data_IF_833141402953
#
_entry.id   IF_833141402953
#
_cell.length_a   1.000
_cell.length_b   1.000
_cell.length_c   1.000
_cell.angle_alpha   90.00
_cell.angle_beta   90.00
_cell.angle_gamma   90.00
#
_symmetry.space_group_name_H-M   'P 1'
#
loop_
_entity.id
_entity.type
_entity.pdbx_description
1 polymer ?
#
# COMPACT_ATOMS: atom_id res chain seq x y z
N UNK A 1 -10.08 -3.52 -8.78
CA UNK A 1 -9.23 -4.38 -8.15
C UNK A 1 -8.20 -3.63 -8.50
N UNK A 2 -7.41 -3.74 -7.19
CA UNK A 2 -5.93 -3.16 -6.99
C UNK A 2 -4.96 -4.19 -7.30
N UNK A 3 -4.03 -4.39 -8.27
CA UNK A 3 -2.93 -4.95 -8.44
C UNK A 3 -1.40 -4.52 -8.06
N UNK A 4 -0.49 -5.12 -7.74
CA UNK A 4 0.95 -5.12 -7.36
C UNK A 4 1.71 -5.32 -7.78
N UNK A 5 2.28 -4.53 -9.01
CA UNK A 5 3.42 -5.04 -10.06
C UNK A 5 4.83 -4.67 -9.53
N UNK A 6 5.47 -5.37 -10.26
CA UNK A 6 7.33 -4.95 -10.04
C UNK A 6 8.04 -4.76 -11.90
N UNK A 7 7.04 -4.54 -12.16
CA UNK A 7 7.80 -4.65 -14.45
C UNK A 7 6.70 -3.92 -14.71
N UNK A 8 6.60 -3.67 -15.97
CA UNK A 8 6.35 -2.98 -17.45
C UNK A 8 5.43 -3.56 -18.16
N UNK A 9 5.48 -5.13 -17.85
CA UNK A 9 4.78 -6.24 -18.77
C UNK A 9 3.52 -6.42 -17.57
N UNK A 10 4.05 -6.78 -16.06
CA UNK A 10 2.58 -7.00 -15.43
C UNK A 10 1.54 -5.77 -15.31
N UNK A 11 2.28 -4.41 -15.35
CA UNK A 11 1.36 -3.16 -15.57
C UNK A 11 0.12 -3.55 -16.72
N UNK A 12 0.85 -3.70 -17.96
CA UNK A 12 0.15 -3.89 -19.36
C UNK A 12 -0.91 -5.26 -18.77
N UNK A 13 -0.41 -6.74 -18.40
CA UNK A 13 -1.39 -7.34 -18.00
C UNK A 13 -2.49 -6.86 -16.83
N UNK A 14 -1.98 -6.51 -15.81
CA UNK A 14 -3.18 -5.90 -14.98
C UNK A 14 -4.10 -5.36 -15.51
N UNK A 15 -4.20 -4.25 -16.37
CA UNK A 15 -5.08 -3.19 -17.27
C UNK A 15 -5.71 -3.80 -18.27
N UNK A 16 -5.01 -5.13 -18.94
CA UNK A 16 -6.04 -6.18 -19.57
C UNK A 16 -6.86 -6.75 -19.42
N UNK A 17 -6.18 -7.10 -17.52
CA UNK A 17 -7.43 -8.33 -16.58
C UNK A 17 -8.23 -7.43 -15.88
N UNK A 18 -8.65 -6.20 -16.36
CA UNK A 18 -9.23 -4.98 -15.87
C UNK A 18 -9.18 -4.69 -14.66
N UNK A 19 -8.06 -4.72 -13.84
CA UNK A 19 -7.54 -3.63 -12.94
C UNK A 19 -7.72 -2.46 -13.11
N UNK A 20 -8.40 -2.30 -12.34
CA UNK A 20 -8.47 -0.54 -11.96
C UNK A 20 -7.48 0.17 -11.50
N UNK A 21 -6.89 0.05 -10.83
CA UNK A 21 -5.18 0.44 -10.35
C UNK A 21 -4.00 -0.40 -10.50
N UNK A 22 -2.98 -0.11 -10.18
CA UNK A 22 -1.67 -0.58 -9.35
C UNK A 22 -0.83 0.06 -8.98
N UNK A 23 -0.38 -0.50 -8.25
CA UNK A 23 0.52 -0.13 -7.03
C UNK A 23 2.29 -0.76 -7.54
N UNK A 24 2.90 0.67 -8.04
CA UNK A 24 4.19 0.22 -8.49
C UNK A 24 5.18 0.11 -7.63
N UNK A 25 5.95 -1.48 -7.16
CA UNK A 25 6.71 -1.38 -6.55
C UNK A 25 8.01 -1.80 -7.22
N UNK A 26 9.63 -1.98 -6.50
CA UNK A 26 10.91 -2.94 -7.03
C UNK A 26 10.26 -3.95 -5.82
N UNK A 27 11.31 -4.85 -6.17
CA UNK A 27 11.99 -6.03 -4.73
C UNK A 27 10.14 -6.27 -4.11
N UNK A 28 9.69 -7.08 -5.11
CA UNK A 28 8.57 -7.86 -4.15
C UNK A 28 8.38 -9.24 -3.63
N UNK A 29 9.81 -9.45 -3.61
CA UNK A 29 10.15 -10.75 -2.77
C UNK A 29 10.01 -9.92 -1.16
N UNK A 30 10.62 -8.54 -0.74
CA UNK A 30 10.86 -8.43 0.35
C UNK A 30 9.55 -7.35 1.01
N UNK A 31 8.53 -7.33 0.23
CA UNK A 31 7.54 -6.82 0.31
C UNK A 31 7.40 -5.27 -0.47
N UNK A 32 8.28 -4.78 -1.50
CA UNK A 32 7.83 -3.84 -2.19
C UNK A 32 8.79 -2.81 -1.58
N UNK A 33 9.77 -2.03 -2.52
CA UNK A 33 10.49 -1.20 -2.08
C UNK A 33 9.95 0.45 -3.43
N UNK A 34 10.45 1.27 -2.90
CA UNK A 34 10.59 2.15 -4.24
C UNK A 34 10.94 1.46 -5.67
N UNK A 35 10.17 1.69 -6.46
CA UNK A 35 10.49 1.70 -7.90
C UNK A 35 11.34 2.77 -8.08
N UNK A 36 12.20 2.63 -9.86
CA UNK A 36 12.67 3.11 -10.46
C UNK A 36 11.77 4.22 -11.43
N UNK A 37 12.46 5.75 -11.19
CA UNK A 37 11.57 6.58 -11.94
C UNK A 37 11.37 5.69 -13.42
N UNK A 38 12.29 5.37 -14.24
CA UNK A 38 12.58 4.88 -15.23
C UNK A 38 11.53 3.68 -16.03
N UNK A 39 11.10 2.79 -14.93
CA UNK A 39 9.90 1.56 -15.01
C UNK A 39 8.49 2.99 -14.75
N UNK A 40 7.93 3.80 -14.09
CA UNK A 40 7.64 4.20 -13.74
C UNK A 40 6.56 5.22 -15.13
N UNK A 41 7.64 5.75 -15.41
CA UNK A 41 7.57 6.79 -16.63
C UNK A 41 7.08 6.13 -17.68
N UNK A 42 7.76 4.79 -18.46
CA UNK A 42 7.56 3.85 -19.47
C UNK A 42 5.97 3.05 -19.02
N UNK A 43 5.57 2.79 -18.05
CA UNK A 43 4.16 2.67 -17.83
C UNK A 43 3.00 3.40 -18.30
N UNK A 44 3.72 5.01 -17.66
CA UNK A 44 2.56 5.84 -17.77
C UNK A 44 2.37 6.02 -19.13
N UNK A 45 3.35 6.03 -19.91
CA UNK A 45 3.09 6.00 -21.71
C UNK A 45 2.52 5.28 -22.22
N UNK A 46 2.54 3.70 -21.27
CA UNK A 46 2.09 2.95 -22.34
C UNK A 46 0.77 2.49 -21.92
N UNK A 47 0.17 2.85 -20.82
CA UNK A 47 -1.00 2.22 -20.20
C UNK A 47 -1.70 3.80 -19.60
N UNK A 48 -2.85 3.70 -19.67
CA UNK A 48 -3.82 4.42 -18.99
C UNK A 48 -3.51 4.47 -17.02
N UNK A 49 -3.81 3.26 -16.91
CA UNK A 49 -3.93 2.74 -15.44
C UNK A 49 -3.54 3.40 -14.56
N UNK A 50 -4.22 4.27 -13.44
CA UNK A 50 -4.01 5.17 -12.39
C UNK A 50 -2.51 4.06 -11.44
N UNK A 51 -1.60 4.91 -11.51
CA UNK A 51 -0.16 4.08 -10.93
C UNK A 51 -0.13 4.53 -9.73
N UNK A 52 -0.18 4.05 -8.43
CA UNK A 52 0.39 4.26 -7.26
C UNK A 52 1.70 3.98 -6.80
N UNK A 53 1.81 4.98 -6.01
CA UNK A 53 3.33 4.01 -6.12
C UNK A 53 4.54 4.39 -4.71
N UNK A 54 5.23 2.93 -5.06
CA UNK A 54 5.93 2.37 -3.21
C UNK A 54 7.06 3.45 -2.86
N UNK A 55 6.96 4.21 -1.68
CA UNK A 55 7.63 5.25 -0.94
C UNK A 55 8.66 4.46 0.23
N UNK A 56 9.35 3.35 0.03
CA UNK A 56 9.84 2.60 1.06
C UNK A 56 11.16 2.45 -0.05
N UNK A 57 12.68 3.37 0.97
CA UNK A 57 13.92 3.11 0.52
C UNK A 57 14.49 1.56 0.74
N UNK A 58 13.99 0.69 1.38
CA UNK A 58 14.70 -0.76 1.57
C UNK A 58 13.53 -1.36 2.24
N UNK A 59 13.71 -2.85 2.10
CA UNK A 59 13.48 -3.71 3.04
C UNK A 59 13.85 -3.59 4.51
N UNK A 60 12.87 -4.86 5.05
CA UNK A 60 13.13 -4.62 6.48
C UNK A 60 12.10 -4.19 6.97
N UNK A 61 12.26 -3.58 8.47
CA UNK A 61 11.59 -2.83 9.44
C UNK A 61 10.77 -1.27 8.84
N UNK A 62 10.04 -0.77 9.18
CA UNK A 62 9.62 0.37 8.76
C UNK A 62 9.61 1.88 9.76
N UNK A 63 11.53 1.76 10.27
CA UNK A 63 12.09 2.74 11.24
C UNK A 63 13.05 3.31 10.61
N UNK A 64 12.85 4.30 9.98
CA UNK A 64 14.09 4.92 8.97
C UNK A 64 14.52 6.14 9.76
N UNK A 65 16.32 5.63 9.33
CA UNK A 65 16.65 6.82 9.34
C UNK A 65 16.44 8.26 9.41
N UNK A 66 17.07 9.81 9.59
CA UNK A 66 17.18 11.16 8.93
C UNK A 66 17.26 10.56 7.22
N UNK A 67 18.57 10.07 7.34
CA UNK A 67 18.79 10.41 5.53
C UNK A 67 17.89 9.28 4.66
N UNK A 68 17.69 8.25 5.31
CA UNK A 68 16.14 7.51 4.69
C UNK A 68 15.00 8.12 4.13
N UNK A 69 14.35 8.95 5.46
CA UNK A 69 13.19 9.99 5.20
C UNK A 69 13.96 10.77 4.55
N UNK A 70 14.99 11.36 4.14
CA UNK A 70 15.25 12.56 3.38
C UNK A 70 15.01 12.00 1.87
N UNK A 71 15.41 10.70 1.75
CA UNK A 71 15.26 9.91 0.14
C UNK A 71 13.53 9.58 0.02
N UNK A 72 13.07 9.31 1.28
CA UNK A 72 11.52 9.21 1.38
C UNK A 72 10.83 10.60 0.46
N UNK A 73 11.33 11.49 1.17
CA UNK A 73 11.00 12.92 0.68
C UNK A 73 11.19 13.45 -0.64
N UNK A 74 12.21 12.94 -0.99
CA UNK A 74 12.95 13.36 -2.55
C UNK A 74 12.06 12.41 -4.04
N UNK A 75 11.49 11.24 -3.19
CA UNK A 75 11.15 10.35 -4.24
C UNK A 75 9.29 10.84 -4.22
N UNK A 76 8.90 11.38 -2.86
CA UNK A 76 7.42 11.89 -3.33
C UNK A 76 7.65 12.55 -4.52
N UNK A 77 8.29 13.84 -3.97
CA UNK A 77 8.47 15.15 -5.04
C UNK A 77 8.34 14.73 -6.27
N UNK A 78 9.22 13.33 -6.76
CA UNK A 78 10.03 13.33 -8.10
C UNK A 78 8.48 12.36 -8.61
N UNK A 79 7.73 11.43 -7.75
CA UNK A 79 7.15 10.82 -8.28
C UNK A 79 5.64 11.59 -8.68
N UNK A 80 5.54 12.62 -7.96
CA UNK A 80 4.14 13.57 -8.01
C UNK A 80 4.38 14.28 -8.85
N UNK A 81 5.65 15.39 -9.49
CA UNK A 81 6.17 16.11 -10.33
C UNK A 81 5.68 14.90 -11.90
N UNK A 82 6.42 13.56 -11.55
CA UNK A 82 6.40 13.01 -12.92
C UNK A 82 4.40 12.41 -13.14
N UNK A 83 3.93 13.00 -12.50
CA UNK A 83 2.22 12.06 -12.93
C UNK A 83 1.92 11.22 -12.07
N UNK A 84 2.25 10.80 -10.82
CA UNK A 84 1.62 9.92 -10.28
C UNK A 84 0.62 9.79 -9.32
N UNK A 85 -0.52 8.64 -9.57
CA UNK A 85 -1.97 8.92 -9.50
C UNK A 85 -2.18 8.89 -7.73
N UNK A 86 -0.73 8.02 -6.94
CA UNK A 86 -1.00 8.09 -5.43
C UNK A 86 0.21 7.82 -5.00
N UNK A 87 0.48 7.99 -3.83
CA UNK A 87 1.60 7.19 -3.01
C UNK A 87 1.19 6.08 -2.21
N UNK A 88 2.30 5.02 -1.74
CA UNK A 88 1.83 4.13 -0.57
C UNK A 88 3.46 3.75 0.59
N UNK A 89 2.91 4.42 1.22
CA UNK A 89 3.95 4.28 2.45
C UNK A 89 3.76 4.03 4.00
N UNK A 90 4.57 3.96 5.04
CA UNK A 90 3.81 3.89 6.29
C UNK A 90 5.76 3.93 7.34
N UNK A 91 5.27 4.58 8.53
CA UNK A 91 6.61 5.16 9.15
C UNK A 91 6.40 4.49 10.59
N UNK A 92 6.71 3.94 11.27
CA UNK A 92 6.88 3.53 12.64
C UNK A 92 7.87 3.82 13.66
N UNK A 93 7.54 4.25 15.32
CA UNK A 93 8.61 4.38 15.81
C UNK A 93 9.18 3.07 16.49
N UNK A 94 10.11 3.17 16.84
CA UNK A 94 11.00 2.51 17.87
C UNK A 94 9.82 1.41 18.97
N UNK A 95 8.89 2.08 19.47
CA UNK A 95 7.93 2.03 20.23
C UNK A 95 6.72 0.58 19.61
N UNK A 96 6.86 0.77 18.22
CA UNK A 96 5.86 0.25 17.41
C UNK A 96 4.88 0.71 17.11
N UNK A 97 4.69 1.93 17.63
CA UNK A 97 3.18 2.78 16.61
C UNK A 97 3.65 3.90 15.43
N UNK A 98 2.56 4.40 15.24
CA UNK A 98 2.61 5.27 13.56
C UNK A 98 3.51 6.30 13.94
N UNK A 99 4.43 7.03 13.53
CA UNK A 99 5.28 8.26 13.09
C UNK A 99 4.34 8.99 12.78
N UNK A 100 3.89 9.88 13.89
CA UNK A 100 2.68 10.66 13.20
C UNK A 100 3.52 11.76 12.38
N UNK A 101 4.52 12.51 13.10
CA UNK A 101 5.56 13.71 12.48
C UNK A 101 5.85 12.89 11.05
N UNK A 102 6.52 12.34 11.21
CA UNK A 102 6.84 12.09 9.93
C UNK A 102 6.00 11.45 8.73
N UNK A 103 4.82 10.96 9.10
CA UNK A 103 3.91 10.67 8.17
C UNK A 103 2.84 11.60 7.55
N UNK A 104 2.97 12.45 8.69
CA UNK A 104 1.93 13.68 8.81
C UNK A 104 2.96 14.52 7.24
N UNK A 105 4.39 15.00 8.05
CA UNK A 105 5.30 15.52 6.88
C UNK A 105 5.01 14.87 4.90
N UNK A 106 5.17 13.69 5.11
CA UNK A 106 4.81 12.78 4.05
C UNK A 106 3.52 13.21 2.99
N UNK A 107 3.21 13.10 4.37
CA UNK A 107 1.03 12.81 3.52
C UNK A 107 0.86 14.85 2.64
N UNK A 108 1.95 15.48 3.40
CA UNK A 108 1.37 16.97 3.66
C UNK A 108 1.98 16.96 2.05
N UNK A 109 3.38 16.74 1.74
CA UNK A 109 4.58 16.94 0.36
C UNK A 109 3.89 16.15 -0.44
N UNK A 110 3.20 14.94 -0.68
CA UNK A 110 1.82 14.23 -1.79
C UNK A 110 1.08 14.95 -1.81
N UNK A 111 -0.03 15.59 -1.13
CA UNK A 111 -1.39 16.49 -1.45
C UNK A 111 -0.85 16.99 -2.87
N UNK A 112 -2.06 17.22 -3.34
CA UNK A 112 -3.16 16.33 -3.34
C UNK A 112 -3.47 15.13 -3.60
N UNK A 113 -2.41 14.24 -3.78
CA UNK A 113 -2.36 12.79 -4.31
C UNK A 113 -3.01 12.04 -2.98
N UNK A 114 -3.52 10.72 -3.22
CA UNK A 114 -4.57 9.70 -2.12
C UNK A 114 -2.83 9.22 -1.29
N UNK A 115 -3.08 8.90 -0.40
CA UNK A 115 -2.11 8.09 0.02
C UNK A 115 -2.84 6.63 0.70
N UNK A 116 -1.92 5.79 0.66
CA UNK A 116 -2.48 4.00 1.31
C UNK A 116 -1.04 4.30 2.75
N UNK A 117 -1.39 3.94 3.37
CA UNK A 117 -0.55 3.26 4.86
C UNK A 117 -0.79 1.53 4.28
N UNK A 118 0.61 1.61 3.86
CA UNK A 118 0.85 0.08 3.73
C UNK A 118 1.28 -0.96 4.84
N UNK A 119 2.10 -2.22 4.71
CA UNK A 119 1.85 -2.98 5.37
C UNK A 119 2.53 -2.86 6.69
N UNK A 120 3.04 -1.54 6.92
CA UNK A 120 3.68 -0.82 8.46
C UNK A 120 2.25 -0.93 9.21
N UNK A 121 0.86 -1.17 8.91
CA UNK A 121 0.02 -1.55 9.47
C UNK A 121 -0.02 -3.37 10.10
N UNK A 122 0.79 -3.77 10.14
CA UNK A 122 0.68 -5.42 10.45
C UNK A 122 1.77 -5.46 11.64
N UNK A 123 3.02 -4.33 11.77
CA UNK A 123 3.56 -4.51 12.49
C UNK A 123 3.05 -3.47 13.77
N UNK A 124 1.80 -2.86 13.69
CA UNK A 124 1.88 -2.24 14.89
C UNK A 124 1.21 -3.27 15.93
N UNK A 125 1.19 -1.98 17.31
CA UNK A 125 1.35 -2.56 18.65
C UNK A 125 -0.11 -2.99 18.87
N UNK A 126 -1.11 -1.74 18.48
CA UNK A 126 -2.30 -2.07 18.64
C UNK A 126 -3.02 -1.14 17.07
N UNK A 127 -3.63 -2.27 16.36
CA UNK A 127 -3.91 -1.93 15.16
C UNK A 127 -5.46 -1.05 15.61
N UNK A 128 -5.85 -1.05 16.57
CA UNK A 128 -7.49 -0.22 16.82
C UNK A 128 -7.32 1.02 17.15
N UNK A 129 -6.22 1.25 18.01
CA UNK A 129 -5.64 3.07 17.99
C UNK A 129 -5.46 3.47 16.84
N UNK A 130 -4.18 2.72 16.30
CA UNK A 130 -3.35 3.09 15.29
C UNK A 130 -4.38 3.20 13.94
N UNK A 131 -5.52 2.72 13.99
CA UNK A 131 -6.78 3.29 12.82
C UNK A 131 -7.11 4.62 13.13
N UNK A 132 -7.36 4.94 14.30
CA UNK A 132 -7.67 6.31 14.20
C UNK A 132 -7.45 7.56 13.78
N UNK A 133 -5.26 7.24 14.43
CA UNK A 133 -4.34 7.95 14.11
C UNK A 133 -4.18 7.98 12.72
N UNK A 134 -4.30 7.06 11.77
CA UNK A 134 -3.99 6.93 10.51
C UNK A 134 -5.09 7.54 9.47
N UNK A 135 -6.44 7.70 10.13
CA UNK A 135 -7.53 8.19 9.73
C UNK A 135 -7.24 9.63 9.53
N UNK A 136 -7.30 9.89 11.17
CA UNK A 136 -6.54 11.78 11.62
C UNK A 136 -5.28 12.19 10.17
N UNK A 137 -4.94 11.51 10.16
CA UNK A 137 -3.76 11.64 9.60
C UNK A 137 -3.78 12.02 7.68
N UNK A 138 -5.06 11.52 7.39
CA UNK A 138 -5.67 11.80 6.02
C UNK A 138 -5.22 10.82 4.64
N UNK A 139 -5.02 9.51 5.36
CA UNK A 139 -4.88 8.20 4.77
C UNK A 139 -6.09 8.05 3.90
N UNK A 140 -6.39 7.55 2.65
CA UNK A 140 -7.41 7.43 1.97
C UNK A 140 -7.30 5.58 2.36
N UNK A 141 -6.60 5.03 2.91
CA UNK A 141 -6.22 3.35 2.80
C UNK A 141 -5.50 2.69 3.47
N UNK A 142 -5.79 1.06 4.02
CA UNK A 142 -4.51 0.85 5.06
C UNK A 142 -4.59 -0.68 4.43
N UNK A 143 -3.35 -0.85 4.01
CA UNK A 143 -3.05 -1.83 3.63
C UNK A 143 -2.47 -3.38 4.39
N UNK A 144 -3.11 -4.29 4.90
CA UNK A 144 -2.95 -5.43 6.00
C UNK A 144 -3.58 -6.57 5.35
N UNK A 145 -2.99 -7.33 6.60
CA UNK A 145 -2.94 -9.04 6.20
C UNK A 145 -4.27 -9.20 7.60
N UNK A 146 -4.05 -8.24 8.77
CA UNK A 146 -5.14 -8.60 9.41
C UNK A 146 -3.55 -8.66 10.78
N UNK A 147 -2.92 -8.39 11.13
CA UNK A 147 -1.62 -8.23 11.31
C UNK A 147 -1.32 -10.18 11.70
N UNK A 148 -1.59 -10.92 10.68
CA UNK A 148 -1.57 -12.34 10.59
C UNK A 148 -0.84 -12.24 9.62
N UNK A 149 -0.07 -14.23 9.57
CA UNK A 149 0.17 -14.89 8.11
C UNK A 149 0.02 -14.48 6.80
N UNK A 150 -1.34 -14.11 6.71
CA UNK A 150 -2.02 -13.87 5.54
C UNK A 150 -3.43 -13.15 5.97
N UNK A 151 -3.90 -12.77 4.76
CA UNK A 151 -5.29 -12.15 4.81
C UNK A 151 -6.98 -12.61 5.36
N UNK A 152 -6.91 -14.09 5.11
CA UNK A 152 -7.45 -14.96 5.48
C UNK A 152 -7.69 -15.70 6.51
N UNK A 153 -5.88 -15.72 7.41
CA UNK A 153 -6.28 -15.99 8.84
C UNK A 153 -6.58 -14.47 9.78
N UNK A 154 -6.00 -13.45 9.20
CA UNK A 154 -6.14 -12.02 9.62
C UNK A 154 -8.04 -11.99 9.53
N UNK A 155 -8.64 -12.68 9.13
CA UNK A 155 -9.71 -12.03 8.60
C UNK A 155 -10.90 -11.68 9.75
N UNK A 156 -10.50 -12.21 11.00
CA UNK A 156 -11.57 -11.84 11.70
C UNK A 156 -10.70 -9.86 12.71
N UNK A 157 -9.94 -9.25 12.50
CA UNK A 157 -9.01 -8.37 12.85
C UNK A 157 -9.36 -7.52 11.73
N UNK A 158 -9.88 -7.99 10.21
CA UNK A 158 -10.20 -6.85 8.73
C UNK A 158 -11.33 -6.89 9.45
N UNK A 159 -11.90 -7.76 9.30
CA UNK A 159 -13.88 -7.40 9.40
C UNK A 159 -13.84 -6.28 10.83
N UNK A 160 -13.39 -7.03 12.15
CA UNK A 160 -13.42 -5.52 13.29
C UNK A 160 -12.47 -4.20 12.68
N UNK A 161 -12.01 -3.87 12.08
CA UNK A 161 -11.54 -2.46 11.46
C UNK A 161 -11.88 -2.11 10.29
N UNK A 162 -12.24 -3.04 9.58
CA UNK A 162 -13.45 -2.20 8.59
C UNK A 162 -14.96 -1.83 9.34
N UNK A 163 -15.08 -2.63 10.45
CA UNK A 163 -16.86 -1.77 11.16
C UNK A 163 -16.35 -0.42 11.91
N UNK A 164 -15.21 -0.47 12.63
CA UNK A 164 -13.96 0.40 13.16
C UNK A 164 -14.36 1.72 12.52
N UNK A 165 -13.71 1.19 11.18
CA UNK A 165 -13.40 2.70 9.75
C UNK A 165 -14.68 3.35 9.90
N UNK A 166 -15.82 2.30 9.71
CA UNK A 166 -17.33 3.28 9.19
C UNK A 166 -16.74 3.83 7.75
N UNK A 167 -16.80 3.57 6.96
CA UNK A 167 -16.14 4.67 5.68
C UNK A 167 -15.56 5.29 5.47
N UNK A 168 -15.11 5.76 6.84
CA UNK A 168 -13.47 6.81 6.44
C UNK A 168 -12.77 6.31 6.28
N UNK A 169 -12.36 5.12 5.74
CA UNK A 169 -10.57 4.59 5.51
C UNK A 169 -11.26 3.66 4.78
N UNK A 170 -10.55 3.00 3.56
CA UNK A 170 -10.95 1.62 3.08
C UNK A 170 -9.46 0.69 3.63
N UNK A 171 -10.01 -0.30 4.16
CA UNK A 171 -9.36 -1.25 4.31
C UNK A 171 -9.04 -1.89 3.13
N UNK A 172 -7.60 -2.32 2.74
CA UNK A 172 -7.48 -3.52 1.86
C UNK A 172 -6.47 -4.42 2.13
N UNK A 173 -7.61 -5.52 1.88
CA UNK A 173 -6.94 -7.02 2.59
C UNK A 173 -5.75 -7.32 1.47
N UNK A 174 -4.22 -7.62 2.42
CA UNK A 174 -3.43 -7.83 1.53
C UNK A 174 -3.19 -9.91 1.26
N UNK A 175 -3.59 -9.70 -0.01
CA UNK A 175 -3.84 -11.47 -0.32
C UNK A 175 -2.39 -11.69 -0.47
N UNK A 176 -0.94 -11.37 -0.68
CA UNK A 176 -0.12 -11.71 -1.50
C UNK A 176 0.99 -12.54 -0.84
N UNK A 177 0.89 -12.34 0.44
CA UNK A 177 1.17 -13.47 1.58
C UNK A 177 0.16 -15.09 1.52
N UNK A 178 0.23 -15.70 0.86
CA UNK A 178 -0.04 -17.16 1.06
C UNK A 178 -0.81 -17.27 -0.01
N UNK A 179 -1.01 -16.65 -1.03
CA UNK A 179 -2.07 -17.66 -2.18
C UNK A 179 -0.93 -18.26 -2.95
N UNK A 180 -0.60 -19.45 -2.79
CA UNK A 180 -0.26 -20.84 -3.79
C UNK A 180 -1.59 -21.49 -3.53
N UNK A 181 -2.32 -21.31 -4.88
CA UNK A 181 -2.68 -22.34 -5.41
C UNK A 181 -3.93 -23.06 -4.47
N UNK A 182 -5.17 -22.85 -3.60
CA UNK A 182 -5.98 -22.93 -3.35
C UNK A 182 -7.10 -22.28 -2.67
N UNK A 183 -7.17 -21.03 -3.05
CA UNK A 183 -8.29 -20.03 -2.40
C UNK A 183 -8.91 -20.04 -3.72
N UNK A 184 -9.02 -20.71 -4.65
CA UNK A 184 -10.22 -20.59 -6.27
C UNK A 184 -11.61 -20.49 -6.22
N UNK A 185 -11.95 -20.56 -4.94
CA UNK A 185 -13.52 -20.43 -4.53
C UNK A 185 -13.80 -19.10 -3.31
N UNK A 186 -13.08 -19.28 -3.16
CA UNK A 186 -13.48 -17.78 -1.72
C UNK A 186 -12.77 -16.49 -2.27
N UNK A 187 -12.50 -16.21 -3.33
CA UNK A 187 -11.89 -14.79 -3.71
C UNK A 187 -13.24 -14.59 -5.18
N UNK A 188 -13.83 -15.77 -5.30
CA UNK A 188 -15.22 -15.38 -6.41
C UNK A 188 -16.12 -13.99 -5.18
N UNK A 189 -16.11 -14.41 -4.32
CA UNK A 189 -17.20 -13.56 -3.48
C UNK A 189 -17.16 -12.20 -3.26
N UNK A 190 -17.51 -11.32 -4.29
CA UNK A 190 -17.22 -9.92 -4.54
C UNK A 190 -17.98 -8.78 -2.97
N UNK A 191 -18.49 -9.32 -2.24
CA UNK A 191 -19.42 -8.99 -1.64
C UNK A 191 -18.21 -9.24 -0.33
N UNK A 192 -16.98 -9.95 0.17
CA UNK A 192 -16.58 -10.29 1.11
C UNK A 192 -14.78 -9.07 1.15
N UNK A 193 -14.50 -8.93 -0.47
CA UNK A 193 -13.35 -8.51 -0.99
C UNK A 193 -13.85 -7.88 -2.12
N UNK A 194 -14.16 -6.52 -2.21
CA UNK A 194 -14.17 -5.68 -3.61
C UNK A 194 -13.38 -5.50 -4.12
N UNK A 195 -11.59 -5.74 -3.44
CA UNK A 195 -10.52 -5.00 -3.65
C UNK A 195 -9.67 -6.38 -3.70
N UNK A 196 -9.51 -7.77 -3.66
CA UNK A 196 -9.09 -8.69 -4.22
C UNK A 196 -7.97 -8.82 -5.62
N UNK A 197 -6.78 -9.09 -5.46
CA UNK A 197 -5.77 -9.25 -6.63
C UNK A 197 -6.21 -10.99 -6.88
N UNK A 198 -6.25 -10.81 -8.21
CA UNK A 198 -6.29 -12.38 -8.97
C UNK A 198 -5.33 -11.92 -9.61
N UNK A 199 -3.95 -13.23 -9.34
CA UNK A 199 -3.20 -13.53 -10.59
C UNK A 199 -3.16 -13.36 -12.45
#
# INVERSE_FOLDING_TARGET
>A
MEVCIDSVQSALNAEKGGAFRVELCSNLMEGGTTPSLGMFRIIKQRSPIPVFVMIRPRGGDFLYTEDEFEVMKEDVKVFKEAGADGVVFGILTSEGAVDTVRCEELRDLASPLPATFHRAFDMLKDPYTSLEVIIKLGFERILTSGQDSSALEGLPTITHLIEKAKDRITIVPDTLCGLTQQTGGLLRDRTLFPHVLVP
#
